data_IF_271995402734
#
_entry.id   IF_271995402734
#
_cell.length_a   1.000
_cell.length_b   1.000
_cell.length_c   1.000
_cell.angle_alpha   90.00
_cell.angle_beta   90.00
_cell.angle_gamma   90.00
#
_symmetry.space_group_name_H-M   'P 1'
#
loop_
_entity.id
_entity.type
_entity.pdbx_description
1 polymer ?
#
# COMPACT_ATOMS: atom_id res chain seq x y z
N UNK A 1 -21.52 4.76 1.24
CA UNK A 1 -20.68 4.88 1.03
C UNK A 1 -19.70 4.75 1.15
N UNK A 2 -19.17 4.99 1.47
CA UNK A 2 -17.44 5.40 1.56
C UNK A 2 -16.82 4.60 1.51
N UNK A 3 -17.39 3.49 1.30
CA UNK A 3 -16.41 1.98 1.63
C UNK A 3 -15.00 1.87 0.26
N UNK A 4 -15.64 3.04 -0.23
CA UNK A 4 -14.23 3.14 -1.89
C UNK A 4 -13.16 3.89 -1.45
N UNK A 5 -13.34 4.50 -0.07
CA UNK A 5 -12.33 5.09 0.99
C UNK A 5 -11.07 3.79 0.07
N UNK A 6 -10.08 4.35 -0.32
CA UNK A 6 -9.02 3.26 -0.10
C UNK A 6 -7.50 4.05 0.81
N UNK A 7 -7.46 3.42 1.65
CA UNK A 7 -6.02 3.85 2.16
C UNK A 7 -4.60 3.51 1.82
N UNK A 8 -3.87 4.46 1.96
CA UNK A 8 -2.62 4.56 1.01
C UNK A 8 -1.94 5.03 2.25
N UNK A 9 -0.68 4.37 1.67
CA UNK A 9 0.53 4.03 2.65
C UNK A 9 1.91 5.04 2.20
N UNK A 10 2.23 6.21 2.29
CA UNK A 10 3.18 6.82 2.01
C UNK A 10 4.36 6.83 2.52
N UNK A 11 5.39 6.47 2.22
CA UNK A 11 7.21 5.96 2.38
C UNK A 11 8.12 6.65 1.42
N UNK A 12 8.97 7.38 1.87
CA UNK A 12 10.05 7.72 1.06
C UNK A 12 10.53 6.98 0.00
N UNK A 13 10.91 7.57 -0.92
CA UNK A 13 11.21 6.95 -2.06
C UNK A 13 12.44 6.18 -1.93
N UNK A 14 13.08 6.19 -0.82
CA UNK A 14 14.28 5.68 -0.53
C UNK A 14 13.94 4.48 0.12
N UNK A 15 13.37 4.41 0.72
CA UNK A 15 12.61 3.51 1.88
C UNK A 15 11.81 2.27 0.91
N UNK A 16 11.28 2.97 -0.26
CA UNK A 16 9.83 2.08 -0.72
C UNK A 16 10.24 1.17 -1.21
N UNK A 17 11.38 0.70 -1.89
CA UNK A 17 11.59 -0.75 -2.19
C UNK A 17 12.04 -2.04 -1.07
N UNK A 18 12.13 -1.48 0.16
CA UNK A 18 12.45 -2.37 1.08
C UNK A 18 10.99 -2.08 1.68
N UNK A 19 9.82 -1.42 1.70
CA UNK A 19 8.95 -1.20 2.52
C UNK A 19 7.86 -2.13 1.58
N UNK A 20 7.94 -1.89 0.28
CA UNK A 20 7.16 -2.42 -0.65
C UNK A 20 7.10 -4.40 -0.51
N UNK A 21 8.99 -4.53 -0.37
CA UNK A 21 9.03 -6.01 -0.03
C UNK A 21 8.35 -6.51 1.20
N UNK A 22 8.34 -5.84 2.39
CA UNK A 22 7.65 -6.27 3.59
C UNK A 22 6.39 -5.77 3.44
N UNK A 23 5.74 -5.02 2.81
CA UNK A 23 4.25 -5.11 2.70
C UNK A 23 3.94 -5.98 1.85
N UNK A 24 4.30 -6.30 1.13
CA UNK A 24 3.78 -7.78 0.06
C UNK A 24 4.13 -9.18 0.94
N UNK A 25 5.12 -9.24 1.48
CA UNK A 25 5.33 -10.46 2.36
C UNK A 25 4.55 -10.60 3.48
N UNK A 26 4.03 -9.47 3.96
CA UNK A 26 2.92 -9.18 5.40
C UNK A 26 1.42 -9.43 5.00
N UNK A 27 1.16 -9.22 3.13
CA UNK A 27 0.03 -9.73 2.64
C UNK A 27 -0.50 -8.44 2.58
N UNK A 28 0.01 -6.97 3.00
CA UNK A 28 -0.92 -6.12 3.09
C UNK A 28 -0.80 -5.09 1.83
N UNK A 29 -0.13 -5.59 0.82
CA UNK A 29 -0.38 -5.08 -0.42
C UNK A 29 -0.69 -6.29 -1.64
N UNK A 30 -0.91 -5.96 -2.57
CA UNK A 30 -0.47 -7.21 -3.56
C UNK A 30 0.33 -7.14 -4.31
N UNK A 31 1.25 -7.75 -4.91
CA UNK A 31 2.68 -7.66 -5.81
C UNK A 31 2.10 -7.07 -6.71
N UNK A 32 1.02 -6.88 -7.15
CA UNK A 32 0.44 -6.65 -8.49
C UNK A 32 -0.11 -4.87 -8.18
N UNK A 33 0.27 -4.49 -7.20
CA UNK A 33 -0.51 -3.31 -6.72
C UNK A 33 -0.06 -2.18 -7.61
N UNK A 34 -0.63 -1.56 -7.87
CA UNK A 34 -0.11 -0.23 -9.00
C UNK A 34 0.26 0.59 -7.74
N UNK A 35 1.53 1.47 -7.98
CA UNK A 35 2.24 2.28 -6.61
C UNK A 35 1.83 3.41 -7.34
N UNK A 36 2.20 4.64 -6.40
CA UNK A 36 2.10 5.89 -7.27
C UNK A 36 3.41 6.64 -6.38
N UNK A 37 3.81 7.29 -7.68
CA UNK A 37 5.48 7.61 -7.24
C UNK A 37 4.69 9.24 -7.30
N UNK A 38 5.43 9.60 -6.16
CA UNK A 38 4.70 11.68 -6.16
C UNK A 38 6.64 11.94 -5.94
N UNK A 39 6.88 12.44 -6.84
CA UNK A 39 8.32 13.00 -6.05
C UNK A 39 9.09 12.11 -5.21
N UNK A 40 8.95 12.57 -4.18
CA UNK A 40 9.92 12.18 -3.25
C UNK A 40 9.05 11.05 -1.95
N UNK A 41 7.83 10.82 -2.74
CA UNK A 41 7.48 9.59 -2.09
C UNK A 41 6.46 8.50 -2.56
N UNK A 42 6.64 7.90 -2.35
CA UNK A 42 5.77 6.26 -3.19
C UNK A 42 4.78 6.16 -2.65
N UNK A 43 3.34 6.17 -2.84
CA UNK A 43 2.27 5.62 -1.98
C UNK A 43 1.99 4.45 -2.54
N UNK A 44 1.29 3.35 -1.66
CA UNK A 44 1.02 1.86 -1.62
C UNK A 44 0.09 1.99 -1.67
N UNK A 45 -1.12 1.26 -2.19
CA UNK A 45 -2.39 0.96 -2.08
C UNK A 45 -2.45 -0.15 -1.09
N UNK A 46 -2.76 -0.16 0.26
CA UNK A 46 -3.16 -0.91 1.24
C UNK A 46 -4.88 -1.92 0.66
N UNK A 47 -4.31 -3.27 0.99
CA UNK A 47 -5.33 -4.18 1.16
C UNK A 47 -6.69 -3.94 2.06
N UNK A 48 -7.88 -3.61 1.73
CA UNK A 48 -8.57 -3.15 2.38
C UNK A 48 -9.42 -4.37 3.26
N UNK A 49 -9.82 -5.33 2.22
CA UNK A 49 -10.68 -5.99 2.87
C UNK A 49 -10.06 -7.08 3.95
N UNK A 50 -8.64 -6.91 4.28
CA UNK A 50 -8.39 -7.53 5.49
C UNK A 50 -9.03 -7.10 6.85
N UNK A 51 -9.93 -6.48 7.25
CA UNK A 51 -10.41 -5.90 7.79
C UNK A 51 -11.60 -6.74 7.87
N UNK A 52 -12.20 -7.32 7.24
CA UNK A 52 -13.37 -7.61 7.53
C UNK A 52 -13.77 -8.55 8.27
N UNK A 53 -13.18 -8.97 8.61
CA UNK A 53 -13.66 -9.80 9.27
C UNK A 53 -14.61 -10.00 9.91
N UNK A 54 -14.94 -10.02 9.64
CA UNK A 54 -15.59 -10.12 10.49
C UNK A 54 -16.44 -10.42 10.77
#
# INVERSE_FOLDING_TARGET
MSDDEKQYMRVPKEHAEMMMGKLVDAGLIDEDAEVRWEGDFVSFPLISNLSNQD
#
